data_IF_637603241783
#
_entry.id   IF_637603241783
#
_cell.length_a   1.000
_cell.length_b   1.000
_cell.length_c   1.000
_cell.angle_alpha   90.00
_cell.angle_beta   90.00
_cell.angle_gamma   90.00
#
_symmetry.space_group_name_H-M   'P 1'
#
loop_
_entity.id
_entity.type
_entity.pdbx_description
1 polymer ?
#
# COMPACT_ATOMS: atom_id res chain seq x y z
N UNK A 1 7.15 -34.92 16.55
CA UNK A 1 6.32 -34.87 15.76
C UNK A 1 6.40 -33.38 15.87
N UNK A 2 6.90 -32.61 14.73
CA UNK A 2 6.88 -30.99 14.64
C UNK A 2 5.50 -30.52 14.05
N UNK A 3 4.93 -30.29 15.12
CA UNK A 3 3.67 -29.16 14.79
C UNK A 3 4.22 -27.57 14.33
N UNK A 4 3.43 -27.73 12.81
CA UNK A 4 4.15 -27.05 12.02
C UNK A 4 3.15 -26.08 12.45
N UNK A 5 3.14 -25.15 13.10
CA UNK A 5 2.63 -23.99 13.62
C UNK A 5 1.72 -23.28 12.31
N UNK A 6 0.70 -23.38 11.98
CA UNK A 6 0.13 -22.25 10.60
C UNK A 6 0.10 -21.49 11.36
N UNK A 7 0.90 -20.43 10.86
CA UNK A 7 0.47 -18.94 10.90
C UNK A 7 0.05 -17.94 10.12
N UNK A 8 -1.29 -17.70 9.79
CA UNK A 8 -1.65 -17.19 8.45
C UNK A 8 -1.27 -15.73 8.12
N UNK A 9 -0.87 -14.99 9.31
CA UNK A 9 -0.75 -13.98 9.66
C UNK A 9 1.08 -13.71 9.42
N UNK A 10 1.70 -14.65 9.07
CA UNK A 10 3.37 -14.60 8.67
C UNK A 10 3.62 -13.97 7.58
N UNK A 11 3.28 -14.42 6.29
CA UNK A 11 3.30 -13.61 5.20
C UNK A 11 2.70 -11.82 5.41
N UNK A 12 1.29 -11.61 6.00
CA UNK A 12 1.36 -10.55 6.60
C UNK A 12 2.36 -9.62 7.10
N UNK A 13 2.75 -10.32 8.13
CA UNK A 13 3.88 -10.08 9.23
C UNK A 13 5.27 -9.31 8.08
N UNK A 14 5.47 -10.78 7.03
CA UNK A 14 7.25 -9.99 6.23
C UNK A 14 6.71 -9.49 5.27
N UNK A 15 5.29 -8.91 5.13
CA UNK A 15 4.76 -8.16 3.75
C UNK A 15 5.12 -6.74 4.75
N UNK A 16 4.85 -6.81 5.74
CA UNK A 16 4.62 -5.59 6.72
C UNK A 16 6.11 -5.26 6.71
N UNK A 17 7.03 -5.77 7.48
CA UNK A 17 8.49 -5.69 7.29
C UNK A 17 9.21 -5.05 6.03
N UNK A 18 8.79 -5.53 5.20
CA UNK A 18 9.53 -5.16 3.92
C UNK A 18 8.59 -3.79 3.18
N UNK A 19 7.48 -3.72 3.39
CA UNK A 19 7.00 -2.36 3.70
C UNK A 19 7.90 -1.15 4.42
N UNK A 20 8.23 -1.47 6.24
CA UNK A 20 8.77 -0.26 6.43
C UNK A 20 9.80 -0.13 6.07
N UNK A 21 10.53 -1.27 5.61
CA UNK A 21 12.10 -1.18 4.76
C UNK A 21 12.02 -0.41 3.73
N UNK A 22 11.21 -0.51 2.59
CA UNK A 22 10.92 0.35 1.37
C UNK A 22 10.40 1.96 1.91
N UNK A 23 9.75 1.92 2.97
CA UNK A 23 9.26 3.46 3.32
C UNK A 23 10.48 3.96 4.01
N UNK A 24 11.12 3.26 5.06
CA UNK A 24 12.57 3.88 5.49
C UNK A 24 13.50 4.42 4.13
N UNK A 25 13.97 3.65 3.20
CA UNK A 25 14.45 3.91 1.99
C UNK A 25 13.85 5.01 1.10
N UNK A 26 12.76 5.11 1.14
CA UNK A 26 11.61 6.53 0.46
C UNK A 26 12.12 7.44 1.35
N UNK A 27 11.95 7.51 2.46
CA UNK A 27 11.83 8.46 3.15
C UNK A 27 13.74 9.11 4.02
N UNK A 28 14.20 8.12 3.09
CA UNK A 28 16.06 8.27 3.52
C UNK A 28 16.58 9.72 2.16
N UNK A 29 15.67 8.87 1.07
CA UNK A 29 15.79 9.16 -0.37
C UNK A 29 15.28 11.11 -0.42
N UNK A 30 14.14 10.96 0.31
CA UNK A 30 13.73 12.30 0.20
C UNK A 30 14.60 13.60 1.00
N UNK A 31 14.72 12.63 2.20
CA UNK A 31 15.27 13.75 3.31
C UNK A 31 16.79 14.30 1.64
N UNK A 32 17.19 13.32 1.21
CA UNK A 32 18.93 14.23 0.59
C UNK A 32 18.39 14.93 -0.54
N UNK A 33 17.35 15.52 -1.36
CA UNK A 33 17.08 16.04 -2.95
C UNK A 33 15.60 17.23 -2.47
N UNK A 34 15.24 17.37 -1.55
CA UNK A 34 13.91 18.22 -1.73
C UNK A 34 14.60 19.58 -0.42
N UNK A 35 14.62 20.38 -1.05
CA UNK A 35 14.76 22.17 -0.17
C UNK A 35 13.36 22.75 0.90
N UNK A 36 13.71 22.89 1.60
CA UNK A 36 12.72 23.08 2.73
C UNK A 36 11.70 23.60 2.37
N UNK A 37 10.14 23.46 2.52
CA UNK A 37 9.47 23.94 2.45
C UNK A 37 8.12 23.22 2.01
N UNK A 38 8.16 21.55 1.88
CA UNK A 38 6.82 21.40 1.80
C UNK A 38 6.84 19.79 2.43
N UNK A 39 5.92 19.63 3.56
CA UNK A 39 5.98 18.56 4.39
C UNK A 39 5.60 17.41 3.59
N UNK A 40 6.47 16.66 3.61
CA UNK A 40 5.69 14.83 2.96
C UNK A 40 4.45 14.86 3.64
N UNK A 41 3.79 14.51 2.95
CA UNK A 41 2.64 13.89 3.43
C UNK A 41 2.69 11.92 3.55
N UNK A 42 2.85 11.34 4.60
CA UNK A 42 2.87 9.88 4.70
C UNK A 42 1.44 9.39 4.75
N UNK A 43 0.98 8.83 3.88
CA UNK A 43 -0.49 8.08 4.28
C UNK A 43 -1.02 7.08 5.24
N UNK A 44 -1.21 6.92 5.91
CA UNK A 44 -1.74 6.06 7.13
C UNK A 44 -2.77 4.32 6.10
N UNK A 45 -1.52 3.44 6.51
CA UNK A 45 -2.22 2.01 5.46
C UNK A 45 -2.84 1.09 6.66
N UNK A 46 -3.88 0.53 6.40
CA UNK A 46 -4.17 -0.64 6.92
C UNK A 46 -4.33 -1.80 6.18
N UNK A 47 -3.83 -2.88 6.35
CA UNK A 47 -3.52 -4.03 5.31
C UNK A 47 -4.71 -5.13 6.27
N UNK A 48 -5.49 -6.00 5.46
CA UNK A 48 -6.36 -7.17 6.24
C UNK A 48 -6.38 -8.25 4.98
N UNK A 49 -6.48 -9.88 5.42
CA UNK A 49 -6.71 -10.80 4.33
C UNK A 49 -7.85 -11.31 5.01
N UNK A 50 -8.94 -11.43 3.91
CA UNK A 50 -10.05 -12.70 3.96
C UNK A 50 -9.65 -13.67 3.05
N UNK A 51 -10.77 -14.87 3.22
CA UNK A 51 -10.33 -15.64 2.40
C UNK A 51 -10.78 -15.74 1.16
N UNK A 52 -10.93 -14.44 0.32
CA UNK A 52 -11.01 -14.64 -1.35
C UNK A 52 -10.41 -13.78 -1.60
N UNK A 53 -9.48 -12.66 -0.82
CA UNK A 53 -9.05 -11.35 -1.24
C UNK A 53 -8.24 -11.20 -0.03
N UNK A 54 -7.05 -10.30 -0.48
CA UNK A 54 -6.17 -9.69 0.63
C UNK A 54 -7.27 -8.03 0.43
N UNK A 55 -6.53 -6.98 1.30
CA UNK A 55 -7.43 -5.77 1.13
C UNK A 55 -6.21 -4.52 1.70
N UNK A 56 -6.12 -3.28 1.21
CA UNK A 56 -4.94 -2.63 1.75
C UNK A 56 -6.02 -0.82 1.67
N UNK A 57 -6.21 -0.17 2.30
CA UNK A 57 -7.40 0.90 2.81
C UNK A 57 -6.11 1.61 2.90
N UNK A 58 -5.81 2.91 2.27
CA UNK A 58 -5.15 4.05 2.70
C UNK A 58 -5.70 5.00 2.90
N UNK A 59 -5.37 6.10 3.93
CA UNK A 59 -6.28 7.40 4.32
C UNK A 59 -5.78 7.98 3.62
N UNK A 60 -6.68 8.46 2.38
CA UNK A 60 -6.12 9.94 1.85
C UNK A 60 -7.35 10.81 2.03
N UNK A 61 -7.09 11.54 3.00
CA UNK A 61 -8.23 12.74 3.36
C UNK A 61 -7.65 14.16 2.77
N UNK A 62 -8.36 14.43 1.41
CA UNK A 62 -8.73 15.72 0.50
C UNK A 62 -7.69 15.51 -0.51
N UNK A 63 -7.30 14.11 -1.00
CA UNK A 63 -6.83 14.16 -2.35
C UNK A 63 -7.93 13.39 -3.23
N UNK A 64 -7.99 13.77 -4.21
CA UNK A 64 -9.00 13.75 -5.53
C UNK A 64 -8.44 12.13 -6.23
N UNK A 65 -9.07 11.34 -6.57
CA UNK A 65 -9.23 10.06 -7.87
C UNK A 65 -8.37 10.54 -8.67
N UNK A 66 -9.12 11.41 -9.03
CA UNK A 66 -7.62 12.02 -10.35
C UNK A 66 -6.17 12.32 -10.01
N UNK A 67 -5.94 12.82 -8.67
CA UNK A 67 -4.28 12.62 -8.22
C UNK A 67 -3.23 11.29 -7.53
N UNK A 68 -4.14 10.22 -7.95
CA UNK A 68 -4.21 8.88 -7.00
C UNK A 68 -3.56 8.01 -8.29
N UNK A 69 -2.41 7.47 -8.57
CA UNK A 69 -2.06 6.35 -9.41
C UNK A 69 -1.83 4.90 -8.93
N UNK A 70 -2.44 3.73 -9.14
CA UNK A 70 -2.23 2.27 -8.74
C UNK A 70 -1.51 1.81 -9.78
N UNK A 71 -0.29 1.20 -9.73
CA UNK A 71 0.22 0.09 -10.76
C UNK A 71 0.71 -0.65 -9.90
N UNK A 72 1.12 -1.83 -10.38
CA UNK A 72 1.50 -3.35 -10.43
C UNK A 72 2.77 -3.75 -11.19
N UNK A 73 3.99 -3.99 -10.78
CA UNK A 73 5.48 -3.99 -12.01
C UNK A 73 6.03 -4.96 -11.13
N UNK A 74 6.31 -6.12 -11.57
CA UNK A 74 7.66 -7.17 -10.67
C UNK A 74 6.81 -7.45 -9.39
N UNK A 75 5.78 -7.94 -9.16
CA UNK A 75 4.72 -8.22 -7.71
C UNK A 75 5.15 -7.56 -6.43
N UNK A 76 5.18 -6.15 -7.00
CA UNK A 76 5.01 -4.78 -6.24
C UNK A 76 3.65 -3.93 -6.93
N UNK A 77 2.93 -3.51 -6.10
CA UNK A 77 1.50 -2.73 -5.95
C UNK A 77 2.96 -1.46 -5.19
N UNK A 78 2.14 -0.83 -6.21
CA UNK A 78 2.59 0.93 -5.61
C UNK A 78 1.43 1.87 -6.11
N UNK A 79 1.24 2.83 -4.65
CA UNK A 79 -0.06 3.49 -4.37
C UNK A 79 0.88 4.74 -4.58
N UNK A 80 0.53 6.09 -5.57
CA UNK A 80 1.13 6.88 -5.19
C UNK A 80 0.16 8.27 -5.60
N UNK A 81 0.27 9.62 -5.23
CA UNK A 81 -0.50 10.34 -5.47
C UNK A 81 0.60 11.98 -5.04
N UNK A 82 -0.73 12.63 -4.48
CA UNK A 82 -0.57 13.83 -3.94
C UNK A 82 -1.81 14.50 -3.26
N UNK A 83 -1.54 15.00 -2.57
CA UNK A 83 -2.41 15.93 -1.13
C UNK A 83 -1.84 17.15 -2.00
N UNK A 84 -2.84 18.20 -2.30
CA UNK A 84 -2.48 19.43 -2.39
C UNK A 84 -2.92 20.47 -1.45
N UNK A 85 -2.44 21.38 -1.63
CA UNK A 85 -2.51 22.47 -0.92
C UNK A 85 -4.14 23.34 -1.50
N UNK A 86 -5.52 23.80 -1.24
CA UNK A 86 -5.97 24.09 -1.60
C UNK A 86 -5.59 25.72 -2.16
N UNK A 87 -5.83 25.80 -3.42
CA UNK A 87 -5.13 27.12 -3.93
C UNK A 87 -6.02 28.56 -3.44
N UNK A 88 -6.92 28.51 -2.93
CA UNK A 88 -7.90 29.60 -2.87
C UNK A 88 -7.25 30.46 -1.26
N UNK A 89 -6.48 29.66 -0.72
CA UNK A 89 -5.89 29.73 0.53
C UNK A 89 -4.35 30.30 0.40
N UNK A 90 -3.90 31.12 1.20
CA UNK A 90 -2.73 31.86 1.09
C UNK A 90 -1.79 31.29 2.72
N UNK A 91 -0.69 30.61 2.63
CA UNK A 91 -0.28 30.16 3.62
C UNK A 91 -0.24 31.22 5.10
N UNK A 92 -0.62 32.67 3.98
CA UNK A 92 -0.69 33.49 5.90
C UNK A 92 -1.98 33.43 5.90
N UNK A 93 -2.58 33.38 6.10
CA UNK A 93 -4.40 33.52 6.08
C UNK A 93 -4.43 32.12 7.56
N UNK A 94 -3.67 31.34 7.90
CA UNK A 94 -3.98 30.20 8.42
C UNK A 94 -3.21 30.83 9.99
N UNK A 95 -4.08 30.49 11.11
CA UNK A 95 -3.46 31.03 12.20
C UNK A 95 -2.45 29.66 12.94
N UNK A 96 -2.78 28.53 12.52
CA UNK A 96 -2.00 26.86 12.86
C UNK A 96 -2.08 26.29 11.33
N UNK A 97 -1.06 25.44 10.84
CA UNK A 97 -1.17 24.49 10.14
C UNK A 97 -0.88 23.12 10.51
N UNK A 98 -1.56 22.16 10.65
CA UNK A 98 -1.01 21.00 11.60
C UNK A 98 -1.51 19.57 10.04
N UNK A 99 -1.76 20.36 9.11
CA UNK A 99 -2.41 19.43 8.26
C UNK A 99 -0.93 19.66 6.94
N UNK A 100 -0.23 18.00 6.66
CA UNK A 100 0.58 17.69 6.11
C UNK A 100 0.15 17.34 4.53
N UNK A 101 0.87 18.04 3.48
CA UNK A 101 0.35 17.74 2.17
C UNK A 101 1.92 17.51 1.33
N UNK A 102 1.41 17.04 0.16
CA UNK A 102 2.53 16.88 -0.71
C UNK A 102 2.84 15.15 -1.43
N UNK A 103 3.53 15.01 -2.01
CA UNK A 103 3.36 13.45 -3.15
C UNK A 103 3.66 12.53 -1.73
N UNK A 104 3.16 11.45 -2.02
CA UNK A 104 3.33 10.09 -1.32
C UNK A 104 3.62 9.17 -2.31
N UNK A 105 4.30 7.81 -1.80
CA UNK A 105 4.09 6.36 -2.73
C UNK A 105 4.13 5.22 -1.61
N UNK A 106 3.28 4.36 -1.86
CA UNK A 106 3.34 3.70 -0.91
C UNK A 106 3.91 2.02 -1.90
N UNK A 107 4.23 1.62 -1.13
CA UNK A 107 4.76 0.26 -2.19
C UNK A 107 4.73 -1.24 -0.97
N UNK A 108 3.55 -2.22 -1.39
CA UNK A 108 3.65 -3.39 -1.41
C UNK A 108 3.95 -4.54 -1.92
N UNK A 109 4.51 -5.38 -1.69
CA UNK A 109 5.39 -6.98 -2.19
C UNK A 109 3.86 -7.74 -2.10
N UNK A 110 3.35 -7.68 -3.06
CA UNK A 110 2.05 -8.62 -3.59
C UNK A 110 2.23 -10.46 -3.60
N UNK A 111 1.80 -11.23 -2.32
CA UNK A 111 1.56 -12.59 -2.23
C UNK A 111 1.28 -13.47 -3.44
N UNK A 112 1.90 -14.34 -4.03
CA UNK A 112 2.17 -15.27 -4.78
C UNK A 112 0.93 -15.83 -5.38
N UNK A 113 -0.23 -15.76 -4.08
CA UNK A 113 -1.25 -16.53 -4.46
C UNK A 113 -2.34 -15.71 -5.26
N UNK A 114 -1.94 -14.48 -5.47
CA UNK A 114 -3.17 -13.14 -6.08
C UNK A 114 -3.05 -12.92 -7.57
N UNK A 115 -3.98 -12.63 -7.70
CA UNK A 115 -4.88 -12.94 -9.11
C UNK A 115 -4.41 -11.03 -9.44
N UNK A 116 -3.31 -10.33 -9.90
CA UNK A 116 -2.62 -9.33 -10.30
C UNK A 116 -4.00 -8.59 -11.18
N UNK A 117 -4.52 -9.44 -12.41
CA UNK A 117 -5.28 -8.81 -13.20
C UNK A 117 -7.16 -8.51 -12.57
N UNK A 118 -7.24 -9.00 -11.85
CA UNK A 118 -8.23 -8.38 -10.97
C UNK A 118 -7.99 -7.95 -9.96
N UNK A 119 -7.35 -6.86 -9.58
CA UNK A 119 -7.09 -6.06 -8.74
C UNK A 119 -7.75 -4.91 -9.32
N UNK A 120 -9.06 -4.60 -7.84
CA UNK A 120 -9.66 -3.20 -8.06
C UNK A 120 -9.42 -2.24 -6.67
N UNK A 121 -9.85 -0.93 -7.47
CA UNK A 121 -9.63 0.46 -6.11
C UNK A 121 -10.29 1.00 -6.11
N UNK A 122 -11.08 1.39 -4.87
CA UNK A 122 -12.47 2.09 -4.72
C UNK A 122 -12.09 3.36 -3.60
N UNK A 123 -12.12 4.23 -4.09
CA UNK A 123 -12.27 5.67 -2.75
C UNK A 123 -13.58 6.27 -2.72
N UNK A 124 -13.60 5.74 -1.49
CA UNK A 124 -15.06 6.68 -0.62
C UNK A 124 -14.48 7.00 0.95
N UNK A 125 -15.58 8.47 1.13
CA UNK A 125 -15.16 9.01 2.57
C UNK A 125 -13.42 9.00 2.63
N UNK A 126 -12.73 9.71 2.05
CA UNK A 126 -11.10 9.49 2.57
C UNK A 126 -10.11 8.54 2.40
N UNK A 127 -11.03 7.45 2.03
CA UNK A 127 -10.54 5.99 2.14
C UNK A 127 -10.40 5.18 1.06
N UNK A 128 -9.03 5.17 0.59
CA UNK A 128 -9.14 4.36 -0.64
C UNK A 128 -8.84 2.83 -0.13
N UNK A 129 -9.49 2.09 -0.97
CA UNK A 129 -9.85 0.55 -0.95
C UNK A 129 -9.10 -0.57 -2.03
N UNK A 130 -8.15 -0.89 -1.36
CA UNK A 130 -7.40 -1.91 -3.07
C UNK A 130 -7.89 -3.13 -2.48
N UNK A 131 -8.69 -3.95 -3.66
CA UNK A 131 -9.26 -5.26 -3.35
C UNK A 131 -8.32 -5.75 -4.47
N UNK A 132 -7.63 -7.00 -3.54
CA UNK A 132 -6.71 -8.29 -4.04
C UNK A 132 -6.54 -9.46 -4.44
N UNK A 133 -7.85 -9.70 -5.38
CA UNK A 133 -7.97 -11.21 -5.43
C UNK A 133 -7.42 -12.35 -5.10
N UNK A 134 -7.39 -13.44 -4.60
CA UNK A 134 -6.90 -14.58 -4.38
C UNK A 134 -6.98 -15.87 -6.02
N UNK A 135 -5.93 -16.20 -6.22
CA UNK A 135 -6.58 -17.15 -7.10
C UNK A 135 -7.15 -17.82 -6.59
N UNK A 136 -7.81 -18.50 -7.88
CA UNK A 136 -9.40 -19.67 -7.28
C UNK A 136 -8.82 -20.84 -7.51
N UNK A 137 -7.74 -21.16 -8.17
CA UNK A 137 -7.20 -22.27 -8.68
C UNK A 137 -5.91 -22.54 -8.18
N UNK A 138 -5.35 -22.10 -6.71
CA UNK A 138 -4.35 -22.73 -6.35
C UNK A 138 -4.37 -23.68 -5.96
N UNK A 139 -3.77 -25.29 -6.93
CA UNK A 139 -3.84 -26.76 -6.47
C UNK A 139 -2.72 -26.35 -5.17
N UNK A 140 -3.33 -26.78 -3.85
CA UNK A 140 -2.23 -26.34 -3.00
C UNK A 140 -2.25 -28.06 -2.27
N UNK A 141 -2.81 -28.91 -3.39
CA UNK A 141 -2.67 -30.32 -3.14
C UNK A 141 -1.13 -30.81 -3.37
N UNK A 142 -0.59 -31.79 -2.45
CA UNK A 142 0.81 -32.40 -2.48
C UNK A 142 0.52 -32.84 -3.71
N UNK A 143 1.60 -32.66 -4.43
CA UNK A 143 1.95 -33.22 -5.79
C UNK A 143 3.18 -34.90 -5.67
N UNK A 144 2.54 -35.72 -5.91
CA UNK A 144 3.46 -36.88 -5.34
C UNK A 144 3.96 -37.42 -6.58
N UNK A 145 5.46 -37.15 -6.33
CA UNK A 145 6.57 -37.91 -7.33
C UNK A 145 6.77 -38.67 -7.66
N UNK A 146 6.77 -39.68 -8.29
CA UNK A 146 6.89 -41.04 -8.28
C UNK A 146 9.06 -40.81 -8.72
N UNK A 147 9.37 -42.24 -7.92
CA UNK A 147 10.95 -42.46 -7.84
C UNK A 147 10.44 -43.02 -8.86
N UNK A 148 11.85 -43.19 -10.16
CA UNK A 148 12.00 -43.75 -11.00
C UNK A 148 13.13 -44.85 -10.85
#
# INVERSE_FOLDING_TARGET
MLLTRFEPFRELRELRRGFEYLNNVVEGLEEQGYEAGISSFAPIVNSREADDAYYVEVDLPGVKKSDISIDVKDNVLSISGERKVKNETKESDYYKIESRYGKFVRSFTLPKDVDADKIVANSKNGVLEVKIPKQKNIDTKPKKIEIK
#
